data_IF_663095559306
#
_entry.id   IF_663095559306
#
_cell.length_a   1.000
_cell.length_b   1.000
_cell.length_c   1.000
_cell.angle_alpha   90.00
_cell.angle_beta   90.00
_cell.angle_gamma   90.00
#
_symmetry.space_group_name_H-M   'P 1'
#
loop_
_entity.id
_entity.type
_entity.pdbx_description
1 polymer ?
#
# COMPACT_ATOMS: atom_id res chain seq x y z
N UNK A 1 -17.13 46.14 -16.70
CA UNK A 1 -17.87 44.76 -16.56
C UNK A 1 -17.37 43.66 -17.65
N UNK A 2 -16.02 42.90 -17.80
CA UNK A 2 -15.89 42.73 -18.88
C UNK A 2 -15.70 41.41 -18.34
N UNK A 3 -16.33 40.10 -19.75
CA UNK A 3 -16.56 38.92 -19.42
C UNK A 3 -15.35 38.07 -19.77
N UNK A 4 -14.57 37.40 -18.22
CA UNK A 4 -13.24 36.57 -18.74
C UNK A 4 -14.12 35.18 -18.39
N UNK A 5 -15.09 34.73 -18.55
CA UNK A 5 -15.68 33.27 -18.47
C UNK A 5 -15.23 31.92 -19.38
N UNK A 6 -15.26 32.33 -20.83
CA UNK A 6 -14.81 30.58 -21.37
C UNK A 6 -13.40 30.58 -21.04
N UNK A 7 -12.16 31.71 -21.14
CA UNK A 7 -10.90 31.65 -21.54
C UNK A 7 -10.49 31.09 -19.82
N UNK A 8 -11.16 30.98 -19.01
CA UNK A 8 -10.90 30.94 -17.44
C UNK A 8 -10.93 29.71 -17.13
N UNK A 9 -12.15 29.56 -17.58
CA UNK A 9 -12.98 28.02 -17.38
C UNK A 9 -12.43 27.04 -18.03
N UNK A 10 -11.76 26.82 -19.26
CA UNK A 10 -11.10 26.12 -20.01
C UNK A 10 -9.50 26.17 -19.22
N UNK A 11 -8.68 27.15 -19.21
CA UNK A 11 -7.81 26.85 -18.25
C UNK A 11 -7.49 26.28 -17.29
N UNK A 12 -8.86 26.61 -16.27
CA UNK A 12 -9.22 25.56 -15.13
C UNK A 12 -9.24 24.20 -15.51
N UNK A 13 -10.11 23.61 -16.62
CA UNK A 13 -10.52 22.64 -16.70
C UNK A 13 -9.18 21.67 -17.18
N UNK A 14 -8.06 22.52 -18.05
CA UNK A 14 -6.90 22.08 -18.26
C UNK A 14 -6.17 21.56 -17.35
N UNK A 15 -5.54 22.35 -16.01
CA UNK A 15 -5.11 22.15 -15.20
C UNK A 15 -5.25 21.31 -14.24
N UNK A 16 -6.85 21.38 -14.02
CA UNK A 16 -7.61 19.89 -13.37
C UNK A 16 -7.19 19.11 -14.02
N UNK A 17 -7.04 18.69 -15.50
CA UNK A 17 -6.99 17.49 -16.39
C UNK A 17 -5.47 17.17 -15.96
N UNK A 18 -4.59 18.11 -16.02
CA UNK A 18 -3.04 17.84 -16.19
C UNK A 18 -2.98 17.19 -14.29
N UNK A 19 -3.02 17.51 -13.63
CA UNK A 19 -3.47 17.19 -12.14
C UNK A 19 -3.76 15.83 -12.28
N UNK A 20 -5.10 15.42 -12.75
CA UNK A 20 -5.71 14.38 -12.62
C UNK A 20 -4.78 13.49 -13.37
N UNK A 21 -4.05 13.86 -14.21
CA UNK A 21 -3.46 12.78 -15.12
C UNK A 21 -2.01 12.20 -14.64
N UNK A 22 -1.60 13.27 -14.15
CA UNK A 22 -0.02 13.25 -13.08
C UNK A 22 -0.33 12.32 -11.80
N UNK A 23 -1.60 12.30 -11.45
CA UNK A 23 -2.26 11.56 -9.82
C UNK A 23 -2.24 9.95 -10.57
N UNK A 24 -2.68 10.07 -11.83
CA UNK A 24 -2.35 8.33 -12.52
C UNK A 24 -1.37 7.49 -12.76
N UNK A 25 -0.67 8.53 -13.39
CA UNK A 25 1.06 7.80 -13.95
C UNK A 25 1.93 8.28 -12.58
N UNK A 26 1.83 8.78 -11.72
CA UNK A 26 2.79 8.44 -10.37
C UNK A 26 2.83 7.39 -9.93
N UNK A 27 3.76 6.26 -9.49
CA UNK A 27 4.32 5.73 -9.15
C UNK A 27 3.63 5.93 -7.09
N UNK A 28 2.08 5.70 -6.80
CA UNK A 28 2.30 5.55 -5.48
C UNK A 28 3.33 5.70 -4.68
N UNK A 29 3.44 6.09 -3.69
CA UNK A 29 4.79 6.19 -2.66
C UNK A 29 4.29 4.89 -1.80
N UNK A 30 5.54 3.55 -1.89
CA UNK A 30 5.26 2.31 -1.08
C UNK A 30 5.72 2.56 0.32
N UNK A 31 4.78 2.35 0.68
CA UNK A 31 4.97 2.32 2.40
C UNK A 31 5.56 0.95 2.53
N UNK A 32 6.90 1.00 3.44
CA UNK A 32 7.15 -0.25 4.22
C UNK A 32 7.34 -0.22 5.31
N UNK A 33 5.38 -1.75 5.06
CA UNK A 33 5.92 -2.20 6.75
C UNK A 33 6.49 -2.61 7.38
N UNK A 34 6.87 -2.41 8.62
CA UNK A 34 8.05 -2.72 9.47
C UNK A 34 7.67 -4.37 9.67
N UNK A 35 6.80 -5.47 9.46
CA UNK A 35 6.96 -6.58 9.61
C UNK A 35 6.41 -7.33 7.93
N UNK A 36 6.86 -8.34 7.48
CA UNK A 36 6.85 -8.94 6.26
C UNK A 36 5.08 -8.77 5.66
N UNK A 37 4.45 -9.32 6.96
CA UNK A 37 3.06 -9.31 6.66
C UNK A 37 2.28 -7.90 6.49
N UNK A 38 2.90 -6.70 6.81
CA UNK A 38 1.85 -5.80 6.90
C UNK A 38 2.81 -5.36 5.07
N UNK A 39 4.23 -5.25 5.05
CA UNK A 39 4.11 -5.08 3.57
C UNK A 39 3.92 -5.85 2.84
N UNK A 40 3.62 -7.30 2.66
CA UNK A 40 2.49 -8.10 2.07
C UNK A 40 1.53 -7.12 1.71
N UNK A 41 0.59 -6.89 2.55
CA UNK A 41 -0.52 -6.32 2.85
C UNK A 41 -1.15 -5.29 1.86
N UNK A 42 0.23 -4.35 1.67
CA UNK A 42 0.17 -2.95 1.26
C UNK A 42 -0.31 -3.51 -0.81
N UNK A 43 -0.20 -4.68 -0.98
CA UNK A 43 0.20 -5.13 -2.37
C UNK A 43 -1.29 -5.84 -2.33
N UNK A 44 -2.18 -5.94 -1.18
CA UNK A 44 -3.01 -7.30 -1.42
C UNK A 44 -2.92 -8.50 -1.04
N UNK A 45 -1.65 -9.05 -0.61
CA UNK A 45 -0.43 -10.05 -0.80
C UNK A 45 -0.70 -10.20 0.66
N UNK A 46 -0.44 -11.86 0.66
CA UNK A 46 0.07 -12.74 1.66
C UNK A 46 1.75 -12.87 2.33
N UNK A 47 2.42 -12.81 3.28
CA UNK A 47 3.92 -13.58 3.73
C UNK A 47 3.39 -14.67 4.96
N UNK A 48 3.77 -15.78 3.98
CA UNK A 48 3.44 -17.30 4.72
C UNK A 48 4.83 -18.16 5.24
N UNK A 49 4.53 -18.82 6.14
CA UNK A 49 5.75 -19.38 6.77
C UNK A 49 5.19 -21.11 7.17
N UNK A 50 6.15 -21.74 7.08
CA UNK A 50 5.80 -23.58 7.44
C UNK A 50 5.58 -23.13 8.70
N UNK A 51 4.86 -23.84 9.70
CA UNK A 51 4.79 -24.10 11.16
C UNK A 51 5.24 -25.28 11.33
N UNK A 52 6.26 -25.40 12.60
CA UNK A 52 6.49 -26.77 13.10
C UNK A 52 6.02 -26.79 14.58
N UNK A 53 5.03 -27.41 14.47
CA UNK A 53 4.91 -27.83 15.91
C UNK A 53 5.13 -28.06 17.33
N UNK A 54 6.37 -28.76 16.75
CA UNK A 54 7.68 -28.85 18.05
C UNK A 54 7.70 -27.88 18.54
N UNK A 55 7.49 -26.47 17.78
CA UNK A 55 8.52 -25.21 18.09
C UNK A 55 7.47 -23.95 18.77
N UNK A 56 6.07 -24.58 18.59
CA UNK A 56 5.05 -24.10 19.43
C UNK A 56 5.25 -23.66 20.52
N UNK A 57 6.14 -24.18 21.70
CA UNK A 57 6.35 -23.96 23.35
C UNK A 57 7.87 -22.78 23.51
N UNK A 58 8.49 -22.33 21.74
CA UNK A 58 9.35 -21.78 21.81
C UNK A 58 9.09 -20.46 21.66
N UNK A 59 8.93 -19.30 22.95
CA UNK A 59 8.45 -18.12 23.13
C UNK A 59 9.11 -17.14 21.78
N UNK A 60 10.31 -17.73 21.49
CA UNK A 60 10.95 -16.49 20.40
C UNK A 60 10.57 -16.76 19.04
N UNK A 61 10.62 -18.21 18.84
CA UNK A 61 9.90 -18.86 17.41
C UNK A 61 7.92 -17.82 17.31
N UNK A 62 7.75 -18.45 18.72
CA UNK A 62 5.90 -17.87 18.30
C UNK A 62 5.74 -16.78 18.59
N UNK A 63 6.94 -15.56 18.97
CA UNK A 63 6.70 -14.17 19.19
C UNK A 63 7.19 -13.74 17.49
N UNK A 64 8.13 -14.26 17.13
CA UNK A 64 8.17 -13.89 15.52
C UNK A 64 7.42 -14.33 14.77
N UNK A 65 6.71 -15.63 14.53
CA UNK A 65 5.93 -16.11 13.84
C UNK A 65 4.30 -14.95 13.75
N UNK A 66 4.11 -14.87 14.99
CA UNK A 66 2.89 -13.71 15.03
C UNK A 66 3.33 -12.21 14.65
N UNK A 67 3.92 -11.88 15.02
CA UNK A 67 4.94 -10.29 14.37
C UNK A 67 4.86 -10.55 13.29
N UNK A 68 5.44 -11.07 12.19
CA UNK A 68 5.98 -11.36 10.78
C UNK A 68 5.13 -11.91 9.30
N UNK A 69 4.07 -12.86 10.05
CA UNK A 69 3.44 -13.93 8.89
C UNK A 69 2.02 -13.26 9.48
N UNK A 70 1.35 -13.45 8.05
CA UNK A 70 -0.38 -13.48 8.05
C UNK A 70 -0.80 -14.77 7.55
N UNK A 71 0.26 -15.70 7.06
CA UNK A 71 -0.68 -16.81 6.75
C UNK A 71 0.29 -18.29 6.99
N UNK A 72 -0.14 -18.92 7.42
CA UNK A 72 0.45 -20.42 8.05
C UNK A 72 0.31 -21.56 7.26
N UNK A 73 0.95 -22.28 7.14
CA UNK A 73 1.07 -23.82 6.34
C UNK A 73 1.59 -24.94 7.97
N UNK A 74 0.82 -26.33 7.68
CA UNK A 74 1.42 -26.62 8.82
C UNK A 74 1.73 -28.28 8.21
#
# INVERSE_FOLDING_TARGET
MARGGPRRVAALAGAVGLIGALAVVLPSVASAGTTLGASAAESGRYFGTAVAASKLGDSTYVGILNREFDMVTA
#
